data_IF_163121112974
#
_entry.id   IF_163121112974
#
_cell.length_a   1.000
_cell.length_b   1.000
_cell.length_c   1.000
_cell.angle_alpha   90.00
_cell.angle_beta   90.00
_cell.angle_gamma   90.00
#
_symmetry.space_group_name_H-M   'P 1'
#
loop_
_entity.id
_entity.type
_entity.pdbx_description
1 polymer ?
#
# COMPACT_ATOMS: atom_id res chain seq x y z
N UNK A 1 -22.06 -7.81 -11.08
CA UNK A 1 -22.55 -5.97 -11.81
C UNK A 1 -21.12 -5.45 -11.56
N UNK A 2 -20.51 -5.34 -12.32
CA UNK A 2 -18.95 -4.54 -12.66
C UNK A 2 -18.65 -3.46 -11.24
N UNK A 3 -17.03 -4.06 -11.45
CA UNK A 3 -16.22 -2.66 -10.74
C UNK A 3 -14.92 -2.79 -11.22
N UNK A 4 -14.73 -3.10 -12.55
CA UNK A 4 -13.63 -2.51 -13.37
C UNK A 4 -13.18 -1.17 -13.81
N UNK A 5 -12.78 -1.01 -13.00
CA UNK A 5 -12.39 0.88 -12.81
C UNK A 5 -10.65 0.68 -13.67
N UNK A 6 -10.59 0.58 -15.09
CA UNK A 6 -9.91 0.65 -15.98
C UNK A 6 -9.42 2.69 -15.69
N UNK A 7 -7.72 2.86 -15.25
CA UNK A 7 -7.50 4.18 -16.02
C UNK A 7 -5.77 3.58 -15.42
N UNK A 8 -5.15 3.29 -16.40
CA UNK A 8 -3.42 2.81 -16.42
C UNK A 8 -3.03 4.55 -16.09
N UNK A 9 -2.25 4.83 -15.08
CA UNK A 9 -1.26 5.93 -15.43
C UNK A 9 0.23 5.71 -17.17
N UNK A 10 0.39 6.36 -17.16
CA UNK A 10 1.04 6.06 -18.98
C UNK A 10 2.41 5.43 -19.29
N UNK A 11 2.82 4.60 -18.05
CA UNK A 11 4.29 4.21 -18.35
C UNK A 11 4.64 2.73 -17.51
N UNK A 12 4.02 1.58 -17.66
CA UNK A 12 4.07 0.40 -17.46
C UNK A 12 3.06 -0.80 -17.96
N UNK A 13 3.54 -1.86 -18.47
CA UNK A 13 2.83 -2.88 -18.96
C UNK A 13 1.69 -3.18 -17.72
N UNK A 14 0.48 -3.05 -18.13
CA UNK A 14 -0.59 -3.50 -17.64
C UNK A 14 -0.48 -5.01 -17.15
N UNK A 15 0.31 -5.66 -16.30
CA UNK A 15 -0.23 -7.13 -15.92
C UNK A 15 -1.85 -7.22 -15.33
N UNK A 16 -2.33 -7.73 -16.13
CA UNK A 16 -3.58 -8.23 -15.79
C UNK A 16 -3.93 -9.05 -14.43
N UNK A 17 -4.92 -8.88 -13.57
CA UNK A 17 -4.63 -9.37 -12.28
C UNK A 17 -3.83 -9.14 -10.93
N UNK A 18 -2.98 -8.03 -11.22
CA UNK A 18 -2.38 -7.17 -10.13
C UNK A 18 -3.43 -6.52 -9.45
N UNK A 19 -3.42 -7.33 -7.70
CA UNK A 19 -4.01 -6.35 -7.04
C UNK A 19 -3.06 -6.01 -5.77
N UNK A 20 -3.12 -4.52 -5.51
CA UNK A 20 -1.98 -3.96 -4.30
C UNK A 20 -3.22 -3.78 -3.59
N UNK A 21 -2.94 -4.06 -2.10
CA UNK A 21 -3.93 -3.41 -0.85
C UNK A 21 -2.90 -3.31 0.45
N UNK A 22 -2.99 -1.92 0.72
CA UNK A 22 -2.78 -1.66 2.02
C UNK A 22 -3.36 -1.35 3.28
N UNK A 23 -2.88 -2.02 4.22
CA UNK A 23 -3.54 -1.62 5.26
C UNK A 23 -2.94 -1.03 6.36
N UNK A 24 -3.48 0.08 7.21
CA UNK A 24 -1.97 0.97 8.46
C UNK A 24 -3.04 1.03 9.12
N UNK A 25 -2.68 1.39 10.13
CA UNK A 25 -2.96 2.28 11.56
C UNK A 25 -2.11 3.38 11.61
N UNK A 26 -2.51 4.70 12.63
CA UNK A 26 -1.95 5.82 12.52
C UNK A 26 -2.65 6.39 14.05
N UNK A 27 -1.34 6.69 14.97
CA UNK A 27 -1.96 7.54 16.20
C UNK A 27 -0.97 8.71 15.94
N UNK A 28 -1.93 9.83 17.03
CA UNK A 28 -1.62 10.71 17.02
C UNK A 28 -1.49 11.16 18.54
N UNK A 29 -0.69 11.77 19.13
CA UNK A 29 -0.80 12.26 20.61
C UNK A 29 -0.09 13.74 20.26
N UNK A 30 -1.53 14.48 20.78
CA UNK A 30 -1.20 16.00 21.43
C UNK A 30 -0.51 16.83 20.20
N UNK A 31 -0.55 16.13 18.77
CA UNK A 31 0.42 16.58 17.55
C UNK A 31 1.97 16.80 18.19
N UNK A 32 2.38 16.42 18.86
CA UNK A 32 3.77 16.37 19.12
C UNK A 32 4.17 15.34 18.76
N UNK A 33 3.63 13.80 18.79
CA UNK A 33 4.28 12.69 18.73
C UNK A 33 3.07 11.77 17.32
N UNK A 34 3.71 11.22 16.61
CA UNK A 34 2.88 10.80 15.54
C UNK A 34 3.88 9.28 15.00
N UNK A 35 3.03 8.50 15.08
CA UNK A 35 3.45 6.78 14.83
C UNK A 35 2.33 5.87 13.99
N UNK A 36 2.70 5.38 12.86
CA UNK A 36 2.05 4.91 12.06
C UNK A 36 3.26 3.42 11.69
N UNK A 37 1.90 2.73 11.04
CA UNK A 37 2.27 1.31 10.94
C UNK A 37 1.52 0.72 9.66
N UNK A 38 1.83 0.38 8.95
CA UNK A 38 1.70 -0.24 7.76
C UNK A 38 2.10 -1.49 6.83
N UNK A 39 0.74 -2.45 6.71
CA UNK A 39 1.39 -3.54 5.96
C UNK A 39 1.24 -3.24 4.29
N UNK A 40 1.40 -3.76 3.47
CA UNK A 40 1.13 -3.99 1.72
C UNK A 40 1.15 -5.25 1.36
N UNK A 41 0.39 -5.67 0.96
CA UNK A 41 -0.05 -7.17 0.18
C UNK A 41 0.07 -6.91 -1.45
N UNK A 42 0.69 -7.69 -2.12
CA UNK A 42 0.52 -7.72 -3.42
C UNK A 42 -0.07 -9.06 -3.98
N UNK A 43 -1.07 -9.03 -4.39
CA UNK A 43 -1.84 -10.58 -5.11
C UNK A 43 -1.63 -10.51 -6.44
N UNK A 44 -2.24 -11.27 -7.18
CA UNK A 44 -1.90 -11.93 -8.82
C UNK A 44 -1.26 -12.83 -9.42
N UNK A 45 -1.81 -14.01 -9.87
CA UNK A 45 -1.17 -14.94 -10.47
C UNK A 45 -0.35 -14.61 -11.62
N UNK A 46 1.35 -15.15 -11.68
CA UNK A 46 2.12 -15.01 -11.95
C UNK A 46 2.87 -13.46 -11.92
N UNK A 47 3.01 -13.12 -11.12
CA UNK A 47 3.00 -11.88 -10.09
C UNK A 47 4.73 -12.08 -9.76
N UNK A 48 6.22 -11.67 -10.28
CA UNK A 48 6.83 -12.04 -9.42
C UNK A 48 7.03 -10.96 -8.36
N UNK A 49 6.20 -10.49 -8.21
CA UNK A 49 5.68 -9.38 -7.06
C UNK A 49 4.86 -10.07 -6.31
N UNK A 50 4.12 -10.68 -6.17
CA UNK A 50 3.32 -11.35 -5.39
C UNK A 50 3.97 -11.50 -3.95
N UNK A 51 5.32 -12.35 -3.90
CA UNK A 51 6.51 -12.35 -2.63
C UNK A 51 6.51 -11.26 -1.99
N UNK A 52 6.25 -10.13 -2.83
CA UNK A 52 7.05 -9.04 -2.01
C UNK A 52 6.36 -7.76 -1.06
N UNK A 53 5.44 -8.43 -0.18
CA UNK A 53 4.86 -7.71 1.22
C UNK A 53 5.80 -7.22 1.72
N UNK A 54 5.64 -6.34 2.68
CA UNK A 54 6.42 -5.38 3.09
C UNK A 54 6.01 -4.77 4.26
N UNK A 55 6.23 -4.48 5.49
CA UNK A 55 5.62 -4.13 6.90
C UNK A 55 6.42 -2.09 6.41
N UNK A 56 5.80 -1.04 6.80
CA UNK A 56 6.51 0.00 7.18
C UNK A 56 5.64 0.51 8.22
N UNK A 57 6.83 1.40 9.14
CA UNK A 57 7.02 1.93 10.08
C UNK A 57 7.34 3.01 10.12
N UNK A 58 6.95 4.30 11.18
CA UNK A 58 7.35 5.44 10.91
C UNK A 58 7.02 6.22 12.28
N UNK A 59 7.70 6.78 12.84
CA UNK A 59 8.16 7.58 14.04
C UNK A 59 7.98 9.14 14.02
N UNK A 60 7.64 10.03 14.22
CA UNK A 60 7.85 11.55 13.88
C UNK A 60 7.50 12.32 15.91
N UNK A 61 8.37 13.24 16.24
CA UNK A 61 8.52 13.99 17.20
C UNK A 61 8.89 15.96 16.68
N UNK A 62 7.72 16.38 17.38
CA UNK A 62 8.31 17.89 16.45
C UNK A 62 8.09 18.83 18.29
N UNK A 63 9.35 19.79 18.55
CA UNK A 63 9.56 20.56 19.31
C UNK A 63 9.17 21.80 19.71
#
# INVERSE_FOLDING_TARGET
>A
HDGSGSSPAPFGPFVEGRRVVTLGVGANYLERMSADLSYTMHAGHHNALEDRDFVSMSFSYSF
#
